data_IF_618564054920
#
_entry.id   IF_618564054920
#
_cell.length_a   1.000
_cell.length_b   1.000
_cell.length_c   1.000
_cell.angle_alpha   90.00
_cell.angle_beta   90.00
_cell.angle_gamma   90.00
#
_symmetry.space_group_name_H-M   'P 1'
#
loop_
_entity.id
_entity.type
_entity.pdbx_description
1 polymer ?
#
# COMPACT_ATOMS: atom_id res chain seq x y z
N UNK A 1 -14.34 -12.14 -21.64
CA UNK A 1 -14.11 -12.56 -20.25
C UNK A 1 -15.67 -12.52 -19.52
N UNK A 2 -15.93 -11.20 -19.50
CA UNK A 2 -17.17 -11.50 -18.65
C UNK A 2 -18.84 -11.11 -18.78
N UNK A 3 -18.69 -12.10 -20.36
CA UNK A 3 -20.30 -11.55 -21.04
C UNK A 3 -20.97 -12.70 -20.52
N UNK A 4 -20.57 -13.85 -19.73
CA UNK A 4 -21.25 -15.23 -19.03
C UNK A 4 -21.36 -15.18 -17.56
N UNK A 5 -20.80 -14.19 -16.90
CA UNK A 5 -20.47 -14.16 -15.26
C UNK A 5 -21.79 -13.90 -14.89
N UNK A 6 -22.25 -14.38 -13.82
CA UNK A 6 -23.31 -13.52 -12.77
C UNK A 6 -22.56 -11.90 -11.76
N UNK A 7 -24.06 -11.94 -11.66
CA UNK A 7 -23.57 -10.39 -11.03
C UNK A 7 -22.65 -10.30 -9.67
N UNK A 8 -23.21 -11.17 -8.99
CA UNK A 8 -22.64 -11.81 -7.70
C UNK A 8 -20.96 -12.27 -7.77
N UNK A 9 -20.60 -12.79 -9.16
CA UNK A 9 -19.42 -13.27 -8.76
C UNK A 9 -19.14 -12.19 -9.90
N UNK A 10 -18.97 -11.29 -10.74
CA UNK A 10 -18.34 -9.88 -10.96
C UNK A 10 -18.26 -9.40 -9.70
N UNK A 11 -19.42 -9.10 -8.69
CA UNK A 11 -18.73 -7.95 -7.22
C UNK A 11 -17.36 -8.64 -6.39
N UNK A 12 -18.06 -10.18 -6.52
CA UNK A 12 -17.02 -10.80 -5.81
C UNK A 12 -15.43 -10.98 -6.60
N UNK A 13 -15.24 -11.09 -7.78
CA UNK A 13 -13.99 -11.10 -8.62
C UNK A 13 -13.26 -9.89 -8.16
N UNK A 14 -14.35 -8.15 -8.86
CA UNK A 14 -13.79 -7.27 -8.79
C UNK A 14 -12.99 -6.98 -7.11
N UNK A 15 -13.69 -6.80 -6.13
CA UNK A 15 -13.87 -7.11 -4.61
C UNK A 15 -12.41 -7.51 -4.32
N UNK A 16 -12.60 -9.15 -4.59
CA UNK A 16 -11.29 -9.96 -4.13
C UNK A 16 -9.67 -9.11 -4.79
N UNK A 17 -10.06 -8.98 -5.70
CA UNK A 17 -8.94 -8.54 -6.44
C UNK A 17 -8.47 -6.86 -5.77
N UNK A 18 -8.63 -6.15 -5.49
CA UNK A 18 -8.95 -4.84 -5.03
C UNK A 18 -8.34 -5.04 -3.73
N UNK A 19 -8.92 -6.37 -3.36
CA UNK A 19 -8.21 -6.61 -1.65
C UNK A 19 -7.14 -7.19 -1.94
N UNK A 20 -6.71 -7.99 -2.68
CA UNK A 20 -5.48 -8.53 -2.79
C UNK A 20 -4.37 -7.68 -3.47
N UNK A 21 -5.13 -6.49 -4.14
CA UNK A 21 -3.81 -5.44 -4.61
C UNK A 21 -3.56 -4.46 -3.45
N UNK A 22 -4.75 -4.45 -2.69
CA UNK A 22 -4.09 -3.76 -0.87
C UNK A 22 -3.60 -4.44 0.02
N UNK A 23 -3.78 -5.66 0.00
CA UNK A 23 -2.85 -6.56 0.72
C UNK A 23 -1.41 -6.63 0.08
N UNK A 24 -1.18 -6.92 -1.05
CA UNK A 24 0.56 -6.96 -1.64
C UNK A 24 0.30 -4.89 -1.75
N UNK A 25 0.23 -4.05 -1.35
CA UNK A 25 0.52 -2.88 -1.92
C UNK A 25 1.55 -2.29 -0.12
N UNK A 26 0.13 -3.46 0.76
CA UNK A 26 0.77 -3.07 2.66
C UNK A 26 1.82 -3.96 2.72
N UNK A 27 1.73 -5.16 1.99
CA UNK A 27 3.12 -5.83 2.50
C UNK A 27 4.18 -5.83 1.63
N UNK A 28 4.11 -5.04 0.41
CA UNK A 28 5.78 -3.79 -0.65
C UNK A 28 5.77 -2.92 1.03
N UNK A 29 4.86 -2.16 1.34
CA UNK A 29 4.78 -1.31 2.08
C UNK A 29 5.51 -1.58 3.40
N UNK A 30 5.28 -2.48 4.16
CA UNK A 30 5.91 -3.29 5.28
C UNK A 30 7.10 -3.72 4.87
N UNK A 31 7.58 -4.31 3.92
CA UNK A 31 8.64 -5.08 3.77
C UNK A 31 9.91 -3.65 3.05
N UNK A 32 9.30 -2.53 2.99
CA UNK A 32 10.30 -1.39 2.37
C UNK A 32 10.85 -0.62 3.75
N UNK A 33 9.94 -0.41 4.47
CA UNK A 33 10.36 -0.24 5.78
C UNK A 33 11.19 -1.05 6.97
N UNK A 34 10.31 -2.08 6.70
CA UNK A 34 11.81 -2.94 7.59
C UNK A 34 13.33 -3.23 6.81
N UNK A 35 13.28 -3.22 5.51
CA UNK A 35 14.46 -3.14 4.86
C UNK A 35 15.28 -1.45 5.28
N UNK A 36 14.58 -0.66 5.85
CA UNK A 36 14.85 0.53 5.45
C UNK A 36 15.87 0.86 7.05
N UNK A 37 14.62 -0.08 7.95
CA UNK A 37 15.29 0.15 9.33
C UNK A 37 16.16 -0.94 9.56
N UNK A 38 16.41 -1.89 8.74
CA UNK A 38 17.31 -2.78 9.26
C UNK A 38 18.59 -2.51 8.78
N UNK A 39 18.62 -1.83 7.21
CA UNK A 39 19.48 -0.71 6.89
C UNK A 39 20.35 0.22 7.75
N UNK A 40 19.62 1.05 8.52
CA UNK A 40 19.37 2.15 9.38
C UNK A 40 20.32 1.74 10.47
N UNK A 41 19.75 0.80 10.90
CA UNK A 41 20.42 -0.17 12.29
C UNK A 41 21.84 -0.52 11.99
N UNK A 42 22.02 -1.06 10.44
CA UNK A 42 23.53 -1.53 10.29
C UNK A 42 24.14 -0.35 9.85
N UNK A 43 23.92 0.90 9.78
CA UNK A 43 24.74 1.96 9.65
C UNK A 43 24.91 2.43 10.99
N UNK A 44 24.21 2.38 11.97
CA UNK A 44 24.08 3.28 13.38
C UNK A 44 24.93 2.38 14.13
N UNK A 45 24.80 0.99 14.41
CA UNK A 45 25.30 0.27 15.21
C UNK A 45 26.40 -0.23 14.44
N UNK A 46 26.74 -0.81 13.65
CA UNK A 46 28.17 -1.13 12.83
C UNK A 46 28.83 -0.36 12.49
N UNK A 47 28.64 1.28 11.75
CA UNK A 47 29.48 2.24 11.54
C UNK A 47 29.25 3.34 12.23
N UNK A 48 28.46 3.61 12.96
CA UNK A 48 28.19 4.99 13.20
C UNK A 48 28.94 5.41 15.18
N UNK A 49 28.22 3.93 15.73
CA UNK A 49 29.05 3.91 17.21
C UNK A 49 30.85 2.98 17.08
N UNK A 50 30.98 2.34 16.61
CA UNK A 50 32.31 1.67 16.25
C UNK A 50 33.29 3.15 15.37
N UNK A 51 32.92 3.77 14.45
CA UNK A 51 33.17 5.17 14.55
C UNK A 51 33.28 5.74 15.30
N UNK A 52 32.62 6.53 16.14
CA UNK A 52 32.65 6.87 17.32
C UNK A 52 33.84 6.41 18.78
N UNK A 53 33.79 4.87 18.75
CA UNK A 53 34.76 4.21 19.56
C UNK A 53 36.10 4.76 19.33
N UNK A 54 36.31 4.64 18.05
CA UNK A 54 37.52 4.67 17.19
C UNK A 54 37.97 6.55 17.30
N UNK A 55 37.57 7.24 17.71
CA UNK A 55 37.58 8.66 17.62
C UNK A 55 37.88 8.98 18.91
N UNK A 56 37.12 7.96 20.01
CA UNK A 56 37.46 8.22 21.61
C UNK A 56 38.69 7.81 21.76
N UNK A 57 39.39 6.69 21.07
CA UNK A 57 40.76 5.52 21.48
C UNK A 57 41.78 6.93 20.40
N UNK A 58 41.49 7.80 19.11
CA UNK A 58 42.43 8.16 19.16
C UNK A 58 42.54 9.39 20.13
N UNK A 59 41.71 9.88 20.37
CA UNK A 59 41.55 11.22 21.53
C UNK A 59 42.87 10.87 22.31
N UNK A 60 42.52 9.35 23.22
CA UNK A 60 43.19 9.06 24.37
C UNK A 60 44.72 8.37 24.07
N UNK A 61 45.14 8.09 22.58
CA UNK A 61 45.92 7.56 22.23
C UNK A 61 47.05 9.04 22.34
N UNK A 62 46.58 10.40 22.03
CA UNK A 62 47.05 11.56 21.70
C UNK A 62 47.51 12.05 23.06
N UNK A 63 46.35 11.78 23.95
CA UNK A 63 46.56 12.46 25.90
C UNK A 63 47.66 11.44 26.07
N UNK A 64 47.64 10.58 26.05
CA UNK A 64 48.53 9.43 26.85
C UNK A 64 49.89 9.65 26.19
N UNK A 65 50.24 10.37 24.72
CA UNK A 65 51.14 11.04 24.65
C UNK A 65 51.72 12.16 25.21
N UNK A 66 50.77 13.03 25.07
CA UNK A 66 50.91 14.00 25.83
C UNK A 66 50.81 14.25 26.99
N UNK A 67 50.83 13.36 28.30
CA UNK A 67 51.11 12.79 29.27
C UNK A 67 52.56 12.48 29.30
N UNK A 68 52.77 11.57 28.29
CA UNK A 68 54.66 11.07 28.38
C UNK A 68 55.15 11.87 27.93
N UNK A 69 54.90 13.30 27.05
CA UNK A 69 55.79 14.38 27.20
C UNK A 69 55.96 15.29 28.03
N UNK A 70 54.81 15.23 28.83
CA UNK A 70 54.95 16.34 30.38
C UNK A 70 56.05 15.69 31.32
N UNK A 71 55.33 14.14 31.25
CA UNK A 71 56.52 13.71 32.17
C UNK A 71 57.72 13.64 31.89
N UNK A 72 58.55 13.96 30.76
CA UNK A 72 59.73 13.73 30.20
C UNK A 72 60.43 15.31 30.11
N UNK A 73 59.39 16.18 29.97
CA UNK A 73 60.00 17.81 29.68
C UNK A 73 59.60 18.36 31.16
N UNK A 74 58.70 18.10 31.91
CA UNK A 74 58.56 18.82 33.36
C UNK A 74 59.03 18.93 34.24
N UNK A 75 60.61 17.39 34.33
CA UNK A 75 61.28 17.41 35.01
C UNK A 75 61.11 17.69 36.66
N UNK A 76 60.56 17.21 37.00
CA UNK A 76 59.19 16.84 38.29
C UNK A 76 58.82 15.90 38.56
N UNK A 77 59.14 14.91 39.67
CA UNK A 77 58.66 13.46 39.94
C UNK A 77 57.18 13.39 40.17
N UNK A 78 56.78 14.52 40.86
CA UNK A 78 55.67 14.77 41.26
C UNK A 78 54.35 14.73 39.43
N UNK A 79 54.80 15.41 38.96
CA UNK A 79 54.29 15.42 37.69
C UNK A 79 54.15 14.10 37.05
N UNK A 80 55.38 13.20 37.08
CA UNK A 80 55.63 12.23 36.61
C UNK A 80 54.46 10.75 37.00
N UNK A 81 54.34 11.16 38.20
CA UNK A 81 53.23 10.12 38.87
C UNK A 81 52.17 10.49 38.38
N UNK A 82 51.77 11.69 38.76
CA UNK A 82 49.74 12.24 38.38
C UNK A 82 49.99 11.44 36.88
N UNK A 83 50.93 12.10 35.64
CA UNK A 83 50.66 11.91 34.36
C UNK A 83 50.77 10.22 34.20
N UNK A 84 51.50 9.29 35.13
CA UNK A 84 51.58 7.80 35.04
C UNK A 84 50.36 7.38 35.21
N UNK A 85 49.31 7.59 36.06
CA UNK A 85 48.28 7.07 36.52
C UNK A 85 47.10 7.85 35.71
N UNK A 86 47.38 8.83 34.93
CA UNK A 86 46.03 9.89 33.95
C UNK A 86 46.51 8.52 32.48
N UNK A 87 47.92 8.21 32.63
CA UNK A 87 47.89 7.42 30.80
C UNK A 87 47.56 5.64 31.52
N UNK A 88 48.03 5.49 32.56
CA UNK A 88 47.03 3.87 32.95
C UNK A 88 45.74 4.54 32.63
N UNK A 89 45.03 5.17 33.39
CA UNK A 89 43.71 4.44 33.15
C UNK A 89 43.11 5.38 31.75
N UNK A 90 43.99 6.22 30.76
CA UNK A 90 43.62 5.99 29.41
C UNK A 90 43.38 4.82 28.71
N UNK A 91 44.96 4.13 29.14
CA UNK A 91 45.10 2.42 28.21
C UNK A 91 44.11 1.69 28.51
N UNK A 92 43.56 1.59 29.57
CA UNK A 92 42.20 0.93 30.35
C UNK A 92 41.17 1.40 29.41
N UNK A 93 41.06 2.72 28.98
CA UNK A 93 39.57 3.13 28.19
C UNK A 93 40.00 2.43 26.82
N UNK A 94 41.20 2.97 26.11
CA UNK A 94 41.35 2.16 25.10
C UNK A 94 41.20 0.94 25.08
N UNK A 95 41.83 0.12 26.17
CA UNK A 95 40.95 -1.74 25.87
C UNK A 95 40.04 -1.63 26.10
N UNK A 96 38.83 -1.03 26.79
CA UNK A 96 37.43 -1.12 26.78
C UNK A 96 36.91 -0.73 25.19
N UNK A 97 37.52 0.42 24.79
CA UNK A 97 36.68 0.42 23.35
C UNK A 97 37.08 0.00 22.66
N UNK A 98 38.36 -0.54 22.52
CA UNK A 98 38.83 -1.72 21.44
C UNK A 98 38.10 -2.92 21.43
N UNK A 99 38.16 -3.50 22.76
CA UNK A 99 37.49 -4.62 22.77
C UNK A 99 36.08 -4.35 22.73
N UNK A 100 35.10 -3.43 22.68
CA UNK A 100 33.93 -3.59 21.83
C UNK A 100 34.08 -3.47 20.42
N UNK A 101 35.02 -2.98 19.87
CA UNK A 101 34.88 -2.53 18.46
C UNK A 101 35.49 -3.90 18.08
N UNK A 102 36.62 -4.76 18.42
CA UNK A 102 36.80 -6.04 18.05
C UNK A 102 34.99 -7.17 18.15
N UNK A 103 34.27 -6.90 19.13
CA UNK A 103 33.27 -7.63 18.61
C UNK A 103 32.14 -6.89 17.76
N UNK A 104 32.10 -6.32 16.99
CA UNK A 104 31.45 -6.05 15.88
C UNK A 104 31.66 -6.83 14.35
N UNK A 105 31.08 -6.25 13.58
CA UNK A 105 31.04 -7.06 12.48
C UNK A 105 32.11 -6.19 11.41
N UNK A 106 33.51 -7.03 11.82
CA UNK A 106 34.49 -6.50 11.10
C UNK A 106 34.53 -6.85 9.40
N UNK A 107 34.81 -5.80 8.66
CA UNK A 107 35.43 -6.33 7.04
C UNK A 107 36.15 -6.77 7.07
N UNK A 108 36.72 -7.76 6.04
CA UNK A 108 38.17 -8.15 5.95
C UNK A 108 39.18 -7.53 5.84
N UNK A 109 39.13 -6.34 4.97
CA UNK A 109 40.37 -4.87 5.29
C UNK A 109 40.27 -4.47 6.32
N UNK A 110 39.41 -4.42 7.60
CA UNK A 110 38.91 -4.08 8.66
C UNK A 110 39.72 -4.97 9.42
N UNK A 111 39.72 -5.55 9.88
CA UNK A 111 40.34 -6.80 10.73
C UNK A 111 41.63 -6.91 10.49
N UNK A 112 42.05 -7.11 9.34
CA UNK A 112 43.44 -6.17 8.81
C UNK A 112 44.63 -5.36 9.49
N UNK A 113 43.89 -4.06 9.45
CA UNK A 113 43.97 -2.59 9.94
C UNK A 113 43.94 -3.17 11.55
N UNK A 114 42.58 -3.60 11.73
CA UNK A 114 42.88 -3.69 13.44
C UNK A 114 43.70 -4.74 14.12
N UNK A 115 44.47 -5.49 13.54
CA UNK A 115 45.76 -7.23 13.94
C UNK A 115 46.44 -5.97 14.15
N UNK A 116 46.81 -5.26 12.71
CA UNK A 116 47.96 -4.30 12.72
C UNK A 116 48.02 -3.11 13.30
N UNK A 117 46.60 -2.40 14.25
CA UNK A 117 46.54 -1.46 15.38
C UNK A 117 47.09 -1.76 16.10
N UNK A 118 46.65 -3.47 16.84
CA UNK A 118 47.07 -4.12 17.92
C UNK A 118 48.02 -4.49 18.13
N UNK A 119 49.15 -4.95 17.18
CA UNK A 119 50.34 -4.91 17.32
C UNK A 119 50.92 -4.12 17.36
N UNK A 120 51.15 -2.70 16.02
CA UNK A 120 51.76 -1.18 16.31
C UNK A 120 51.50 -0.80 17.80
N UNK A 121 50.48 -0.69 18.34
CA UNK A 121 49.77 -0.16 20.01
C UNK A 121 51.00 -0.92 20.83
N UNK A 122 50.65 -1.92 20.64
CA UNK A 122 51.50 -3.13 22.12
C UNK A 122 53.07 -2.74 21.62
N UNK A 123 54.16 -2.06 20.47
CA UNK A 123 55.12 -1.83 20.70
C UNK A 123 54.88 -0.16 21.13
N UNK A 124 54.30 0.70 20.64
CA UNK A 124 54.25 1.94 20.94
C UNK A 124 54.41 1.98 22.71
N UNK A 125 53.19 1.03 23.33
CA UNK A 125 53.63 1.29 24.44
C UNK A 125 54.54 0.26 25.22
N UNK A 126 55.00 -0.22 25.06
CA UNK A 126 56.77 -0.51 25.37
C UNK A 126 57.15 0.35 25.06
N UNK A 127 57.80 1.05 24.07
CA UNK A 127 58.75 2.41 24.31
C UNK A 127 57.87 3.55 24.79
N UNK A 128 56.82 3.93 24.85
CA UNK A 128 55.93 4.81 26.21
C UNK A 128 56.39 4.40 27.46
N UNK A 129 56.25 3.10 27.87
CA UNK A 129 56.51 3.06 29.16
C UNK A 129 58.69 2.66 29.71
N UNK A 130 59.01 3.04 28.62
CA UNK A 130 60.42 3.01 29.07
C UNK A 130 60.54 4.61 28.96
N UNK A 131 60.14 5.66 28.09
CA UNK A 131 60.13 6.62 28.43
C UNK A 131 59.52 6.90 29.66
N UNK A 132 58.83 7.00 30.31
CA UNK A 132 57.86 7.25 31.48
C UNK A 132 59.21 6.53 32.72
N UNK A 133 59.56 5.27 32.12
CA UNK A 133 60.68 4.59 33.67
C UNK A 133 62.12 5.52 33.51
N UNK A 134 62.11 5.94 32.38
CA UNK A 134 63.56 7.18 32.39
C UNK A 134 63.14 8.55 33.29
N UNK A 135 61.88 9.05 32.98
CA UNK A 135 61.30 10.09 33.82
C UNK A 135 61.26 9.58 35.35
N UNK A 136 60.92 8.80 35.52
CA UNK A 136 60.40 7.91 37.38
C UNK A 136 61.91 8.02 37.42
N UNK A 137 62.70 7.92 36.77
CA UNK A 137 64.40 7.49 37.43
C UNK A 137 64.88 8.96 37.42
N UNK A 138 64.27 9.97 37.19
CA UNK A 138 64.90 11.48 37.19
C UNK A 138 66.15 11.58 35.88
N UNK A 139 65.79 10.70 34.93
CA UNK A 139 66.95 10.52 33.36
C UNK A 139 65.71 10.77 32.42
N UNK A 140 65.84 12.64 32.55
CA UNK A 140 65.26 13.49 31.65
C UNK A 140 65.73 13.44 30.57
N UNK A 141 66.70 13.61 30.52
CA UNK A 141 67.65 13.79 29.17
C UNK A 141 67.16 12.35 28.15
N UNK A 142 67.43 11.61 28.73
CA UNK A 142 67.42 9.68 28.20
C UNK A 142 65.26 9.59 27.90
N UNK A 143 64.84 9.92 28.79
CA UNK A 143 63.10 10.51 28.53
C UNK A 143 63.13 11.05 27.34
N UNK A 144 63.67 12.12 27.14
CA UNK A 144 62.97 13.08 25.98
C UNK A 144 63.84 12.16 24.39
N UNK A 145 65.04 11.88 24.44
CA UNK A 145 65.36 11.27 23.62
C UNK A 145 64.68 10.05 22.76
N UNK A 146 64.32 9.20 24.05
CA UNK A 146 63.10 8.40 23.81
C UNK A 146 62.07 8.87 23.22
N UNK A 147 61.44 9.53 24.21
CA UNK A 147 60.20 10.02 23.01
C UNK A 147 60.44 10.94 21.61
N UNK A 148 61.34 11.72 21.44
CA UNK A 148 61.85 12.20 19.94
C UNK A 148 61.81 11.73 19.02
N UNK A 149 62.47 10.19 19.46
CA UNK A 149 62.95 9.50 18.81
C UNK A 149 61.85 8.14 18.46
N UNK A 150 62.44 7.00 19.08
CA UNK A 150 62.01 5.77 19.01
C UNK A 150 60.48 5.49 19.33
N UNK A 151 59.91 6.58 20.30
CA UNK A 151 58.37 6.10 20.71
C UNK A 151 57.67 7.17 19.86
N UNK A 152 58.10 8.46 19.34
CA UNK A 152 57.81 9.51 18.24
C UNK A 152 57.07 8.12 16.97
N UNK A 153 58.70 7.82 16.50
CA UNK A 153 58.54 7.04 15.21
C UNK A 153 57.13 5.67 15.29
N UNK A 154 57.29 5.35 16.41
CA UNK A 154 56.40 3.83 16.77
C UNK A 154 54.87 4.68 16.94
N UNK A 155 54.44 5.79 17.57
CA UNK A 155 53.29 6.58 17.64
C UNK A 155 52.65 6.82 16.05
N UNK A 156 53.57 7.48 15.35
CA UNK A 156 53.08 8.42 13.92
C UNK A 156 52.46 6.78 13.85
N UNK A 157 53.29 5.37 13.49
CA UNK A 157 52.50 4.19 12.37
C UNK A 157 51.59 3.99 13.31
N UNK A 158 51.50 3.71 14.40
CA UNK A 158 49.61 3.44 14.99
C UNK A 158 48.91 4.37 15.06
N UNK A 159 48.99 5.31 14.78
CA UNK A 159 48.31 6.93 14.31
C UNK A 159 47.76 6.17 13.40
N UNK A 160 48.79 6.53 12.10
CA UNK A 160 48.33 6.20 10.84
C UNK A 160 47.20 5.18 10.70
N UNK A 161 47.71 4.16 11.45
CA UNK A 161 46.67 2.69 11.44
C UNK A 161 45.18 3.08 11.64
N UNK A 162 44.94 4.07 12.85
CA UNK A 162 44.31 4.34 13.69
C UNK A 162 43.15 5.08 12.84
N UNK A 163 44.19 6.14 11.87
CA UNK A 163 43.85 7.08 11.23
C UNK A 163 42.30 6.73 9.76
N UNK A 164 43.60 5.32 8.92
CA UNK A 164 43.36 4.55 7.86
C UNK A 164 41.49 3.54 8.35
N UNK A 165 41.91 3.03 9.84
CA UNK A 165 40.69 2.45 10.62
C UNK A 165 39.23 3.09 10.06
N UNK A 166 39.77 4.82 10.99
CA UNK A 166 38.51 5.90 10.86
C UNK A 166 38.20 6.06 9.33
N UNK A 167 38.77 5.79 8.33
CA UNK A 167 38.71 6.70 7.07
C UNK A 167 38.29 5.35 6.56
N UNK A 168 38.15 4.11 6.29
CA UNK A 168 37.45 3.18 6.41
C UNK A 168 36.35 3.07 6.82
N UNK A 169 35.94 3.19 8.37
CA UNK A 169 34.64 3.26 8.86
C UNK A 169 33.83 4.44 8.07
N UNK A 170 34.41 5.20 7.96
CA UNK A 170 33.84 6.16 6.89
C UNK A 170 33.39 5.80 5.74
N UNK A 171 33.64 5.46 4.74
CA UNK A 171 34.07 4.93 3.47
C UNK A 171 32.93 4.01 3.20
N UNK A 172 32.86 2.95 4.20
CA UNK A 172 32.06 1.78 4.46
C UNK A 172 30.32 2.50 4.74
N UNK A 173 30.41 3.33 5.86
CA UNK A 173 29.19 3.84 5.81
C UNK A 173 28.84 4.33 4.77
N UNK A 174 29.52 5.50 4.17
CA UNK A 174 29.12 5.91 2.76
C UNK A 174 28.46 4.70 1.75
N UNK A 175 29.17 4.06 1.62
CA UNK A 175 29.12 3.15 0.75
C UNK A 175 27.31 2.41 0.90
N UNK A 176 27.46 1.81 2.30
CA UNK A 176 26.39 1.55 2.60
C UNK A 176 24.64 2.38 2.11
N UNK A 177 25.11 3.73 2.93
CA UNK A 177 24.27 4.61 3.19
C UNK A 177 24.04 4.45 1.82
N UNK A 178 24.55 4.54 0.42
CA UNK A 178 24.40 5.34 -1.03
C UNK A 178 23.92 3.55 -1.35
N UNK A 179 23.89 2.57 -1.09
CA UNK A 179 23.10 1.15 -1.11
C UNK A 179 21.55 1.12 -0.50
N UNK A 180 21.37 1.69 0.55
CA UNK A 180 20.36 1.82 1.18
C UNK A 180 19.16 2.93 0.35
N UNK A 181 19.90 4.01 -0.27
CA UNK A 181 19.14 4.63 -0.47
C UNK A 181 18.78 3.94 -2.12
N UNK A 182 20.02 3.76 -2.74
CA UNK A 182 19.16 3.07 -3.85
C UNK A 182 17.73 1.75 -3.37
N UNK A 183 17.96 1.08 -2.45
CA UNK A 183 17.41 -0.12 -2.19
C UNK A 183 15.93 0.97 -1.65
N UNK A 184 15.94 2.24 -1.51
CA UNK A 184 14.82 2.86 -1.31
C UNK A 184 14.42 3.11 -2.12
N UNK A 185 14.81 4.07 -2.94
CA UNK A 185 14.42 4.34 -4.14
C UNK A 185 13.76 3.56 -5.05
N UNK A 186 14.47 2.35 -5.54
CA UNK A 186 13.96 0.62 -5.99
C UNK A 186 12.15 0.62 -5.38
N UNK A 187 12.43 0.31 -4.00
CA UNK A 187 11.43 0.02 -3.67
C UNK A 187 10.03 1.48 -3.49
N UNK A 188 10.05 1.97 -3.29
CA UNK A 188 9.11 3.46 -4.09
C UNK A 188 8.69 3.53 -5.15
N UNK A 189 9.79 3.68 -6.13
CA UNK A 189 9.50 3.03 -7.65
C UNK A 189 8.39 2.26 -7.54
N UNK A 190 8.58 0.61 -7.58
CA UNK A 190 7.84 -0.02 -6.95
C UNK A 190 6.63 0.06 -7.22
N UNK A 191 6.61 0.19 -5.59
CA UNK A 191 5.30 0.63 -5.30
C UNK A 191 4.68 1.69 -5.67
N UNK A 192 5.11 2.92 -6.29
CA UNK A 192 4.69 4.03 -6.70
C UNK A 192 3.84 3.55 -8.34
N UNK A 193 4.27 2.44 -9.05
CA UNK A 193 4.01 1.94 -10.14
C UNK A 193 3.13 0.66 -10.18
N UNK A 194 3.29 -0.32 -8.79
CA UNK A 194 1.71 -0.69 -8.28
C UNK A 194 0.39 -0.27 -8.03
N UNK A 195 0.60 1.03 -7.40
CA UNK A 195 -0.55 2.32 -6.98
C UNK A 195 -1.36 2.52 -8.07
N UNK A 196 -0.02 2.89 -9.05
CA UNK A 196 -0.79 3.94 -10.47
C UNK A 196 -1.44 2.54 -11.24
N UNK A 197 -0.67 1.62 -11.36
CA UNK A 197 -1.28 0.02 -12.07
C UNK A 197 -2.53 -0.14 -11.68
N UNK A 198 -2.51 -0.02 -10.11
CA UNK A 198 -4.20 -0.41 -9.28
C UNK A 198 -5.32 0.16 -9.06
N UNK A 199 -4.98 1.48 -9.89
CA UNK A 199 -5.87 2.67 -9.65
C UNK A 199 -6.68 2.31 -10.96
N UNK A 200 -5.69 2.62 -12.46
CA UNK A 200 -6.05 2.07 -13.65
C UNK A 200 -7.05 1.33 -13.54
N UNK A 201 -6.38 0.11 -13.12
CA UNK A 201 -6.99 -1.58 -13.33
C UNK A 201 -8.77 -1.11 -12.19
N UNK A 202 -8.65 -0.73 -11.36
CA UNK A 202 -9.87 -0.16 -10.80
C UNK A 202 -10.62 0.70 -11.22
N UNK A 203 -10.16 1.76 -12.15
CA UNK A 203 -11.30 2.77 -13.23
C UNK A 203 -11.43 2.20 -14.28
N UNK A 204 -11.28 0.71 -15.03
CA UNK A 204 -10.98 -0.27 -15.66
C UNK A 204 -12.24 -1.06 -15.46
N UNK A 205 -12.00 -1.54 -14.21
CA UNK A 205 -12.78 -2.74 -13.83
C UNK A 205 -14.37 -1.96 -13.24
N UNK A 206 -14.18 -0.67 -12.68
CA UNK A 206 -15.56 0.15 -12.41
C UNK A 206 -15.89 0.50 -13.55
N UNK A 207 -15.77 0.55 -14.98
CA UNK A 207 -16.58 1.46 -16.01
C UNK A 207 -17.05 0.23 -16.74
N UNK A 208 -16.54 -1.10 -16.56
CA UNK A 208 -17.12 -2.19 -16.70
C UNK A 208 -18.02 -2.48 -15.88
N UNK A 209 -18.31 -2.48 -14.70
CA UNK A 209 -19.16 -2.90 -13.43
C UNK A 209 -20.56 -1.69 -13.87
N UNK A 210 -20.27 -0.50 -14.09
CA UNK A 210 -21.23 0.29 -14.34
C UNK A 210 -22.33 0.32 -15.78
N UNK A 211 -20.99 -0.17 -16.66
CA UNK A 211 -21.97 -0.50 -17.76
C UNK A 211 -22.58 -2.08 -17.93
N UNK A 212 -22.11 -2.73 -16.79
CA UNK A 212 -22.65 -4.02 -16.82
C UNK A 212 -23.96 -4.21 -16.40
N UNK A 213 -24.17 -3.37 -14.78
CA UNK A 213 -24.76 -3.10 -13.80
C UNK A 213 -25.95 -2.21 -13.93
N UNK A 214 -25.05 -0.68 -13.70
CA UNK A 214 -26.51 0.01 -14.03
C UNK A 214 -27.02 0.31 -14.81
N UNK A 215 -26.36 0.35 -16.20
CA UNK A 215 -27.10 0.25 -17.26
C UNK A 215 -28.37 -0.83 -18.11
N UNK A 216 -28.30 -1.40 -17.41
CA UNK A 216 -29.79 -2.35 -17.60
C UNK A 216 -30.30 -1.93 -16.36
N UNK A 217 -29.79 -2.08 -15.11
CA UNK A 217 -30.64 -1.93 -14.20
C UNK A 217 -31.73 -0.47 -14.64
N UNK A 218 -31.11 0.59 -15.07
CA UNK A 218 -31.97 2.20 -15.59
C UNK A 218 -32.88 1.63 -16.56
N UNK A 219 -32.68 0.63 -17.43
CA UNK A 219 -33.44 0.22 -18.52
C UNK A 219 -34.56 -0.61 -17.90
N UNK A 220 -34.53 -1.96 -16.84
CA UNK A 220 -35.67 -2.38 -16.16
C UNK A 220 -36.22 -1.08 -15.61
N UNK A 221 -35.87 -0.39 -15.05
CA UNK A 221 -36.81 0.70 -14.16
C UNK A 221 -37.69 1.44 -15.19
N UNK A 222 -36.89 2.01 -16.38
CA UNK A 222 -37.70 2.69 -17.02
C UNK A 222 -38.92 1.99 -17.86
N UNK A 223 -38.85 0.55 -18.35
CA UNK A 223 -39.65 -0.81 -18.55
C UNK A 223 -40.97 -0.57 -17.30
N UNK A 224 -40.52 -1.00 -15.87
CA UNK A 224 -41.20 -0.89 -15.07
C UNK A 224 -41.97 0.38 -14.98
N UNK A 225 -41.52 1.24 -14.92
CA UNK A 225 -42.56 2.38 -15.13
C UNK A 225 -43.40 2.94 -16.07
N UNK A 226 -42.91 2.16 -17.51
CA UNK A 226 -43.70 2.71 -18.34
C UNK A 226 -44.96 1.62 -18.43
N UNK A 227 -44.61 0.11 -17.79
CA UNK A 227 -46.02 -0.37 -17.77
C UNK A 227 -46.85 -0.03 -16.80
N UNK A 228 -46.32 0.41 -15.33
CA UNK A 228 -47.01 1.15 -14.13
C UNK A 228 -47.63 2.30 -14.72
N UNK A 229 -47.54 3.15 -15.65
CA UNK A 229 -48.25 4.10 -16.37
C UNK A 229 -49.11 3.86 -17.47
N UNK A 230 -49.45 2.47 -17.60
CA UNK A 230 -50.40 1.92 -18.79
C UNK A 230 -49.88 2.00 -20.09
N UNK A 231 -48.46 2.09 -20.46
CA UNK A 231 -47.85 2.32 -21.76
C UNK A 231 -47.05 0.99 -21.88
N UNK A 232 -48.07 0.07 -22.87
CA UNK A 232 -47.39 -1.04 -23.24
C UNK A 232 -47.33 -1.37 -24.63
N UNK A 233 -46.63 -0.09 -24.95
CA UNK A 233 -46.04 0.16 -26.49
C UNK A 233 -44.35 -0.24 -26.48
N UNK A 234 -43.88 -0.63 -25.46
CA UNK A 234 -42.51 -0.39 -25.71
C UNK A 234 -42.32 -1.76 -26.11
N UNK A 235 -40.89 -1.70 -26.98
CA UNK A 235 -40.39 -3.16 -27.30
C UNK A 235 -39.12 -3.42 -26.55
N UNK A 236 -39.81 -4.61 -25.60
CA UNK A 236 -38.44 -5.11 -24.96
C UNK A 236 -37.67 -5.79 -25.45
N UNK A 237 -36.39 -5.32 -25.92
CA UNK A 237 -35.22 -6.67 -26.59
C UNK A 237 -34.38 -7.52 -25.88
N UNK A 238 -34.35 -8.22 -24.89
CA UNK A 238 -32.82 -9.02 -24.19
C UNK A 238 -31.88 -8.93 -25.10
N UNK A 239 -31.33 -9.34 -24.00
CA UNK A 239 -29.82 -8.85 -25.22
C UNK A 239 -28.84 -10.36 -25.28
N UNK A 240 -29.60 -11.28 -24.86
CA UNK A 240 -28.89 -12.53 -24.99
C UNK A 240 -28.11 -13.23 -24.49
N UNK A 241 -27.64 -12.35 -23.45
CA UNK A 241 -26.19 -12.92 -22.60
C UNK A 241 -26.68 -13.60 -21.60
N UNK A 242 -25.78 -14.06 -20.86
CA UNK A 242 -26.41 -15.12 -19.68
C UNK A 242 -26.19 -14.32 -18.65
N UNK A 243 -26.52 -13.09 -17.83
CA UNK A 243 -26.36 -12.12 -16.79
C UNK A 243 -27.64 -12.22 -16.14
N UNK A 244 -27.38 -12.38 -14.88
CA UNK A 244 -28.53 -11.76 -14.29
C UNK A 244 -29.46 -10.84 -14.24
N UNK A 245 -29.14 -9.65 -15.25
CA UNK A 245 -29.91 -8.84 -15.47
C UNK A 245 -30.81 -9.10 -17.05
N UNK A 246 -30.38 -10.33 -17.61
CA UNK A 246 -31.29 -10.74 -18.98
C UNK A 246 -32.25 -11.36 -18.48
N UNK A 247 -32.38 -11.95 -17.58
CA UNK A 247 -32.87 -12.63 -16.87
C UNK A 247 -34.33 -11.77 -16.22
N UNK A 248 -33.56 -10.62 -15.69
CA UNK A 248 -34.99 -9.29 -15.27
C UNK A 248 -35.47 -9.05 -16.44
N UNK A 249 -34.61 -8.79 -17.50
CA UNK A 249 -35.16 -8.03 -18.83
C UNK A 249 -36.31 -8.53 -19.59
N UNK A 250 -36.22 -10.06 -19.07
CA UNK A 250 -36.87 -11.15 -19.99
C UNK A 250 -38.20 -11.80 -19.33
N UNK A 251 -38.06 -11.10 -17.87
CA UNK A 251 -39.47 -11.24 -16.91
C UNK A 251 -40.62 -10.13 -16.98
N UNK A 252 -39.47 -9.42 -17.55
CA UNK A 252 -40.81 -7.88 -17.70
C UNK A 252 -40.88 -8.19 -18.86
N UNK A 253 -40.10 -8.31 -19.98
CA UNK A 253 -41.00 -9.10 -21.57
C UNK A 253 -41.97 -9.22 -21.41
N UNK A 254 -42.19 -10.83 -20.74
CA UNK A 254 -43.19 -11.20 -20.27
C UNK A 254 -44.03 -10.95 -19.64
N UNK A 255 -43.75 -10.53 -18.50
CA UNK A 255 -45.52 -9.67 -18.15
C UNK A 255 -45.74 -8.66 -18.92
N UNK A 256 -45.00 -7.90 -19.67
CA UNK A 256 -45.72 -6.59 -20.70
C UNK A 256 -46.22 -7.44 -21.87
N UNK A 257 -45.99 -8.31 -22.54
CA UNK A 257 -46.50 -9.28 -23.11
C UNK A 257 -47.44 -9.88 -22.91
N UNK A 258 -47.83 -10.37 -21.94
CA UNK A 258 -49.58 -11.03 -20.76
C UNK A 258 -50.20 -9.82 -20.83
N UNK A 259 -49.91 -8.75 -20.25
CA UNK A 259 -50.41 -7.61 -19.70
C UNK A 259 -51.14 -7.02 -21.54
N UNK A 260 -50.45 -7.10 -22.55
CA UNK A 260 -50.91 -6.60 -23.76
C UNK A 260 -51.98 -7.61 -23.89
N UNK A 261 -51.42 -8.65 -24.26
CA UNK A 261 -52.75 -9.47 -24.62
C UNK A 261 -54.30 -10.08 -23.78
N UNK A 262 -53.87 -9.72 -22.35
CA UNK A 262 -55.35 -9.59 -21.75
C UNK A 262 -55.73 -8.08 -21.90
N UNK A 263 -54.95 -7.26 -22.11
CA UNK A 263 -55.91 -5.60 -22.78
C UNK A 263 -56.63 -6.23 -23.77
N UNK A 264 -55.84 -6.63 -24.72
CA UNK A 264 -56.35 -7.16 -26.09
C UNK A 264 -57.71 -8.07 -26.46
N UNK A 265 -57.78 -9.40 -25.27
CA UNK A 265 -58.96 -9.65 -25.21
C UNK A 265 -59.87 -9.08 -24.40
N UNK A 266 -59.86 -8.12 -23.29
CA UNK A 266 -60.79 -7.42 -22.24
C UNK A 266 -61.65 -6.47 -23.59
N UNK A 267 -60.69 -6.00 -24.64
CA UNK A 267 -60.97 -4.96 -25.93
C UNK A 267 -62.01 -6.02 -26.71
N UNK A 268 -61.71 -7.29 -26.91
CA UNK A 268 -62.55 -7.63 -27.87
C UNK A 268 -63.43 -8.14 -27.61
N UNK A 269 -63.74 -8.69 -26.35
CA UNK A 269 -64.85 -9.15 -25.68
C UNK A 269 -65.90 -8.13 -25.34
N UNK A 270 -65.19 -6.59 -24.83
CA UNK A 270 -66.35 -4.89 -24.74
C UNK A 270 -66.53 -4.85 -26.38
N UNK A 271 -66.27 -4.98 -27.48
CA UNK A 271 -66.43 -5.22 -28.54
C UNK A 271 -67.61 -5.90 -29.45
N UNK A 272 -67.12 -7.04 -28.61
CA UNK A 272 -68.50 -8.08 -28.71
C UNK A 272 -69.93 -7.85 -27.87
N UNK A 273 -69.58 -7.55 -26.87
CA UNK A 273 -70.35 -6.71 -26.26
C UNK A 273 -71.51 -5.91 -26.74
N UNK A 274 -70.35 -4.84 -27.19
CA UNK A 274 -71.33 -3.29 -27.74
C UNK A 274 -71.88 -4.11 -28.97
N UNK A 275 -71.85 -5.28 -29.80
CA UNK A 275 -72.22 -5.58 -31.20
C UNK A 275 -73.20 -6.51 -30.49
N UNK A 276 -73.18 -7.28 -29.63
CA UNK A 276 -73.81 -8.24 -29.31
C UNK A 276 -75.56 -6.89 -28.13
N UNK A 277 -75.00 -5.86 -27.88
CA UNK A 277 -76.00 -4.61 -27.18
C UNK A 277 -76.49 -4.20 -28.21
N UNK A 278 -75.98 -3.38 -29.26
CA UNK A 278 -76.50 -2.67 -30.51
C UNK A 278 -77.96 -3.95 -31.30
N UNK A 279 -77.54 -5.20 -31.30
CA UNK A 279 -78.42 -6.17 -31.81
C UNK A 279 -79.88 -6.18 -30.87
N UNK A 280 -79.45 -6.25 -29.86
CA UNK A 280 -80.61 -6.06 -28.59
C UNK A 280 -81.76 -4.93 -28.91
N UNK A 281 -80.44 -4.21 -28.73
CA UNK A 281 -81.26 -2.77 -29.07
C UNK A 281 -81.91 -2.61 -30.48
N UNK A 282 -81.36 -3.05 -31.53
CA UNK A 282 -81.86 -3.21 -33.15
C UNK A 282 -83.57 -3.99 -32.69
N UNK A 283 -83.10 -5.29 -31.91
CA UNK A 283 -84.62 -6.42 -32.08
C UNK A 283 -85.41 -5.69 -31.23
N UNK A 284 -85.59 -4.82 -29.94
CA UNK A 284 -86.41 -4.09 -28.99
C UNK A 284 -86.95 -2.85 -29.83
N UNK A 285 -86.68 -2.55 -30.61
CA UNK A 285 -86.84 -1.53 -31.57
C UNK A 285 -87.77 -2.51 -32.40
N UNK A 286 -87.49 -3.35 -33.31
CA UNK A 286 -88.59 -4.39 -34.09
C UNK A 286 -89.58 -4.62 -33.21
N UNK A 287 -89.40 -5.35 -31.96
CA UNK A 287 -90.01 -5.53 -30.84
C UNK A 287 -91.28 -4.78 -30.57
N UNK A 288 -90.55 -3.13 -30.44
CA UNK A 288 -91.52 -2.17 -29.90
C UNK A 288 -92.30 -1.39 -31.07
N UNK A 289 -91.75 -2.14 -32.66
CA UNK A 289 -92.58 -1.60 -33.30
C UNK A 289 -93.50 -2.34 -34.24
N UNK A 290 -93.66 -3.66 -33.84
CA UNK A 290 -94.68 -4.56 -33.83
C UNK A 290 -95.55 -4.54 -32.75
N UNK A 291 -95.28 -4.15 -31.94
CA UNK A 291 -96.10 -4.17 -30.39
C UNK A 291 -97.06 -2.82 -30.82
N UNK A 292 -96.74 -1.33 -31.73
CA UNK A 292 -97.14 -0.41 -31.63
C UNK A 292 -98.21 -0.80 -32.64
N UNK A 293 -97.82 -2.17 -34.04
CA UNK A 293 -98.69 -2.07 -35.08
C UNK A 293 -99.62 -3.23 -34.15
N UNK A 294 -99.52 -3.93 -33.38
CA UNK A 294 -100.67 -5.31 -32.89
C UNK A 294 -101.64 -4.33 -32.06
N UNK A 295 -100.85 -3.54 -31.18
CA UNK A 295 -102.03 -2.35 -30.68
C UNK A 295 -102.64 -1.33 -31.62
N UNK A 296 -102.04 -0.98 -32.49
CA UNK A 296 -102.97 -0.17 -33.49
C UNK A 296 -104.15 -0.81 -34.18
N UNK A 297 -103.68 -2.30 -34.97
CA UNK A 297 -104.66 -3.08 -35.39
C UNK A 297 -105.47 -3.53 -34.26
N UNK A 298 -105.71 -4.15 -32.90
CA UNK A 298 -106.57 -4.25 -31.67
C UNK A 298 -107.35 -2.90 -31.27
N UNK A 299 -107.29 -1.87 -31.34
CA UNK A 299 -107.39 -0.61 -31.69
C UNK A 299 -108.57 -0.61 -32.54
N UNK A 300 -108.02 -1.07 -34.06
CA UNK A 300 -108.58 -0.81 -35.55
C UNK A 300 -110.29 -1.90 -35.58
N UNK A 301 -109.49 -2.82 -34.52
CA UNK A 301 -110.27 -3.96 -34.50
C UNK A 301 -111.50 -3.42 -33.18
N UNK A 302 -111.10 -3.42 -32.33
CA UNK A 302 -111.94 -2.46 -31.16
C UNK A 302 -112.99 -1.25 -31.76
N UNK A 303 -112.47 -0.42 -32.68
CA UNK A 303 -113.15 0.58 -33.06
C UNK A 303 -113.91 -0.23 -34.28
N UNK A 304 -113.68 -1.14 -35.18
CA UNK A 304 -114.75 -1.78 -36.19
C UNK A 304 -115.46 -2.34 -35.22
N UNK A 305 -115.51 -2.76 -34.22
CA UNK A 305 -116.34 -3.78 -32.75
C UNK A 305 -117.46 -2.41 -32.65
N UNK A 306 -116.94 -1.23 -32.34
CA UNK A 306 -117.50 -0.22 -32.08
C UNK A 306 -118.80 0.47 -33.09
N UNK A 307 -117.90 0.71 -34.01
CA UNK A 307 -118.80 0.93 -35.72
C UNK A 307 -120.09 -0.29 -35.87
N UNK A 308 -119.83 -1.47 -35.73
CA UNK A 308 -120.94 -2.32 -35.25
C UNK A 308 -122.04 -2.57 -34.61
N UNK A 309 -121.69 -2.15 -33.47
CA UNK A 309 -122.70 -2.11 -32.15
C UNK A 309 -123.46 -0.65 -31.84
N UNK A 310 -122.95 0.41 -32.92
CA UNK A 310 -123.77 1.47 -32.99
C UNK A 310 -124.59 1.90 -33.95
#
# INVERSE_FOLDING_TARGET
MFKNMTVKTELILVLGLLSALLIGIGSLGVYGLNETNDSFKGVYEDRTVPLGDLGLILDRMQRTRLNTAMSAYGRNADIVKERQAMSDQRDAEIANFWQKYMTTNLLPEEATLAESFSQQWKIYTESRNRTMAFATAGNYDAAIANLTGDAAAKFDAVHVTMVKLLELQRDVAAKEYAAARSSFENIFMITATTITLGILLAVVLGYFLLRGIVTPLHEAIAIANAVASGDLSTRIEPRGTINGFDRLINALKIMNDNLVDLVGKVRTDADQIATAANEIASGNSDLSQRTEEQASSLEETASSMEELTS
#
